data_IF_248094032153
#
_entry.id   IF_248094032153
#
_cell.length_a   1.000
_cell.length_b   1.000
_cell.length_c   1.000
_cell.angle_alpha   90.00
_cell.angle_beta   90.00
_cell.angle_gamma   90.00
#
_symmetry.space_group_name_H-M   'P 1'
#
loop_
_entity.id
_entity.type
_entity.pdbx_description
1 polymer ?
#
# COMPACT_ATOMS: atom_id res chain seq x y z
N UNK A 1 4.93 43.43 49.01
CA UNK A 1 4.79 42.17 48.19
C UNK A 1 4.34 41.40 48.62
N UNK A 2 4.04 40.18 47.97
CA UNK A 2 2.89 40.11 47.55
C UNK A 2 1.86 38.97 48.08
N UNK A 3 0.64 39.25 47.55
CA UNK A 3 -0.87 38.05 48.18
C UNK A 3 -0.42 37.41 46.90
N UNK A 4 -0.04 36.23 47.29
CA UNK A 4 -0.51 34.66 46.52
C UNK A 4 -1.73 34.42 46.51
N UNK A 5 -2.20 34.47 44.82
CA UNK A 5 -3.51 33.96 44.38
C UNK A 5 -3.18 32.52 43.91
N UNK A 6 -4.19 31.09 44.81
CA UNK A 6 -4.13 30.01 44.84
C UNK A 6 -4.88 29.42 43.06
N UNK A 7 -4.63 28.97 42.15
CA UNK A 7 -5.18 28.61 40.86
C UNK A 7 -6.52 27.93 41.14
N UNK A 8 -7.36 28.44 40.57
CA UNK A 8 -8.97 28.09 40.94
C UNK A 8 -8.84 26.22 39.60
N UNK A 9 -9.60 25.53 40.85
CA UNK A 9 -9.42 23.90 39.88
C UNK A 9 -10.16 23.87 38.33
N UNK A 10 -9.43 23.67 37.47
CA UNK A 10 -10.07 23.88 36.30
C UNK A 10 -10.96 22.39 36.00
N UNK A 11 -12.24 22.84 35.77
CA UNK A 11 -13.09 21.75 35.56
C UNK A 11 -13.08 21.52 34.53
N UNK A 12 -13.25 20.19 34.53
CA UNK A 12 -13.56 18.91 33.60
C UNK A 12 -14.59 18.92 32.42
N UNK A 13 -14.24 19.51 31.18
CA UNK A 13 -14.95 19.06 30.27
C UNK A 13 -15.63 17.98 29.66
N UNK A 14 -16.38 18.09 30.44
CA UNK A 14 -17.32 16.31 29.81
C UNK A 14 -17.05 16.45 28.02
N UNK A 15 -16.12 15.44 27.26
CA UNK A 15 -16.24 15.50 25.70
C UNK A 15 -17.57 14.27 25.22
N UNK A 16 -18.69 15.40 24.86
CA UNK A 16 -19.72 14.90 24.07
C UNK A 16 -19.55 13.98 23.11
N UNK A 17 -19.44 13.02 23.24
CA UNK A 17 -19.52 12.13 21.38
C UNK A 17 -20.24 12.15 20.84
N UNK A 18 -20.45 13.12 19.32
CA UNK A 18 -21.13 13.69 18.64
C UNK A 18 -21.12 12.17 17.62
N UNK A 19 -22.78 12.02 17.56
CA UNK A 19 -23.54 11.44 16.80
C UNK A 19 -23.24 11.59 15.72
N UNK A 20 -22.74 10.51 14.81
CA UNK A 20 -22.37 10.59 13.23
C UNK A 20 -23.89 11.13 12.39
N UNK A 21 -23.47 12.43 11.51
CA UNK A 21 -24.83 12.74 10.60
C UNK A 21 -25.24 11.49 10.19
N UNK A 22 -26.46 11.83 9.62
CA UNK A 22 -27.41 10.52 9.13
C UNK A 22 -26.57 10.22 7.81
N UNK A 23 -26.59 9.19 6.88
CA UNK A 23 -26.35 8.67 5.53
C UNK A 23 -27.22 9.36 4.28
N UNK A 24 -26.87 10.60 3.57
CA UNK A 24 -27.20 10.68 2.56
C UNK A 24 -27.19 10.15 1.50
N UNK A 25 -28.35 9.30 1.03
CA UNK A 25 -28.08 8.75 -0.48
C UNK A 25 -29.17 9.27 -1.79
N UNK A 26 -28.49 9.48 -2.91
CA UNK A 26 -28.60 10.29 -3.90
C UNK A 26 -29.37 9.58 -5.03
N UNK A 27 -30.42 9.49 -4.96
CA UNK A 27 -31.18 8.57 -5.89
C UNK A 27 -31.84 9.18 -7.60
N UNK A 28 -32.09 8.88 -8.48
CA UNK A 28 -32.32 9.58 -9.56
C UNK A 28 -34.24 9.42 -9.19
N UNK A 29 -34.46 10.15 -10.52
CA UNK A 29 -36.41 9.82 -10.10
C UNK A 29 -36.67 8.36 -10.17
N UNK A 30 -35.87 7.54 -11.60
CA UNK A 30 -36.13 6.56 -11.94
C UNK A 30 -35.66 5.66 -10.73
N UNK A 31 -34.83 5.10 -10.04
CA UNK A 31 -34.40 4.42 -8.88
C UNK A 31 -35.45 4.94 -7.64
N UNK A 32 -35.69 5.91 -7.39
CA UNK A 32 -36.78 6.05 -6.18
C UNK A 32 -38.06 5.50 -6.93
N UNK A 33 -38.90 5.66 -7.81
CA UNK A 33 -39.92 5.02 -8.19
C UNK A 33 -40.06 3.56 -8.05
N UNK A 34 -39.11 2.83 -8.11
CA UNK A 34 -38.60 1.21 -8.53
C UNK A 34 -38.33 1.32 -6.84
N UNK A 35 -38.01 2.32 -6.29
CA UNK A 35 -37.39 2.10 -4.53
C UNK A 35 -39.16 2.15 -3.62
N UNK A 36 -39.82 3.01 -3.89
CA UNK A 36 -41.31 3.51 -3.42
C UNK A 36 -42.03 2.28 -4.39
N UNK A 37 -41.96 1.93 -5.54
CA UNK A 37 -42.87 0.79 -5.73
C UNK A 37 -42.85 -0.84 -4.92
N UNK A 38 -41.48 -1.26 -4.93
CA UNK A 38 -41.10 -2.15 -4.53
C UNK A 38 -41.23 -2.13 -2.57
N UNK A 39 -41.97 -0.82 -2.03
CA UNK A 39 -41.68 -0.99 -0.62
C UNK A 39 -43.24 -0.89 -0.15
N UNK A 40 -43.81 -0.89 -1.40
CA UNK A 40 -45.74 -1.34 -1.38
C UNK A 40 -46.23 -1.33 0.02
N UNK A 41 -46.03 -0.02 -0.08
CA UNK A 41 -47.05 0.95 1.55
C UNK A 41 -46.39 1.92 2.40
N UNK A 42 -44.95 0.76 2.62
CA UNK A 42 -43.83 0.61 3.57
C UNK A 42 -43.20 2.04 3.28
N UNK A 43 -43.02 2.80 4.47
CA UNK A 43 -41.68 4.14 4.60
C UNK A 43 -40.37 3.64 3.70
N UNK A 44 -40.02 4.32 3.35
CA UNK A 44 -39.06 4.11 2.25
C UNK A 44 -37.83 4.19 3.07
N UNK A 45 -37.27 4.69 4.27
CA UNK A 45 -36.21 4.34 5.18
C UNK A 45 -36.07 2.86 6.11
N UNK A 46 -37.35 2.79 6.34
CA UNK A 46 -37.87 1.01 6.65
C UNK A 46 -37.54 -0.05 5.74
N UNK A 47 -38.38 0.68 4.38
CA UNK A 47 -38.18 -0.53 3.53
C UNK A 47 -36.09 -0.84 3.13
N UNK A 48 -35.64 0.15 2.98
CA UNK A 48 -34.47 0.06 2.46
C UNK A 48 -33.21 -0.33 3.79
N UNK A 49 -33.39 0.20 5.39
CA UNK A 49 -33.21 -0.44 6.36
C UNK A 49 -33.57 -2.69 6.20
N UNK A 50 -34.40 -2.92 6.16
CA UNK A 50 -35.06 -4.10 6.26
C UNK A 50 -34.10 -4.79 5.20
N UNK A 51 -34.19 -4.08 3.87
CA UNK A 51 -33.59 -5.00 2.81
C UNK A 51 -31.54 -4.71 2.85
N UNK A 52 -31.46 -3.82 3.68
CA UNK A 52 -30.04 -3.86 4.10
C UNK A 52 -29.35 -4.85 5.44
N UNK A 53 -30.05 -4.75 5.69
CA UNK A 53 -29.80 -5.69 7.09
C UNK A 53 -30.74 -6.93 7.53
N UNK A 54 -31.57 -7.07 6.66
CA UNK A 54 -32.51 -8.31 6.56
C UNK A 54 -31.25 -10.15 6.07
N UNK A 55 -30.33 -9.27 5.39
CA UNK A 55 -29.49 -10.70 5.63
C UNK A 55 -28.13 -10.54 6.26
N UNK A 56 -27.25 -11.63 5.94
CA UNK A 56 -26.05 -11.61 7.13
C UNK A 56 -25.04 -10.40 6.15
N UNK A 57 -25.14 -9.51 7.03
CA UNK A 57 -23.79 -8.15 6.61
C UNK A 57 -22.28 -9.14 6.69
N UNK A 58 -22.09 -10.12 6.61
CA UNK A 58 -20.22 -10.56 6.52
C UNK A 58 -19.80 -9.64 5.64
N UNK A 59 -19.15 -9.13 6.59
CA UNK A 59 -18.07 -8.00 6.41
C UNK A 59 -17.00 -8.31 4.98
N UNK A 60 -17.62 -8.23 3.82
CA UNK A 60 -16.88 -8.58 2.62
C UNK A 60 -15.22 -7.96 2.68
N UNK A 61 -14.56 -9.18 2.73
CA UNK A 61 -13.18 -9.30 3.40
C UNK A 61 -12.45 -8.47 1.71
N UNK A 62 -12.33 -7.39 2.16
CA UNK A 62 -11.58 -6.51 1.57
C UNK A 62 -10.44 -6.59 1.32
N UNK A 63 -10.13 -7.13 0.16
CA UNK A 63 -8.07 -7.36 -0.14
C UNK A 63 -7.45 -6.56 0.63
N UNK A 64 -7.08 -7.11 2.09
CA UNK A 64 -6.68 -6.63 3.09
C UNK A 64 -5.04 -5.70 2.63
N UNK A 65 -5.67 -4.16 2.67
CA UNK A 65 -4.13 -3.36 2.38
C UNK A 65 -3.55 -4.39 3.82
N UNK A 66 -2.70 -5.50 3.67
CA UNK A 66 -1.27 -5.73 4.48
C UNK A 66 -0.06 -4.96 4.19
N UNK A 67 0.57 -4.73 4.92
CA UNK A 67 0.84 -3.60 5.70
C UNK A 67 1.47 -2.74 4.52
N UNK A 68 1.32 -1.61 4.65
CA UNK A 68 2.13 -0.21 3.61
C UNK A 68 3.68 -0.24 4.43
N UNK A 69 3.79 -0.59 5.37
CA UNK A 69 5.51 -0.43 5.71
C UNK A 69 6.49 -1.65 5.22
N UNK A 70 5.66 -3.13 4.81
CA UNK A 70 6.31 -4.02 4.08
C UNK A 70 6.88 -3.51 2.56
N UNK A 71 5.93 -3.02 2.09
CA UNK A 71 5.96 -2.14 0.74
C UNK A 71 6.94 -1.08 0.78
N UNK A 72 6.92 -0.32 1.30
CA UNK A 72 8.23 1.06 1.88
C UNK A 72 9.64 0.40 1.97
N UNK A 73 9.41 -0.84 2.90
CA UNK A 73 11.16 -1.32 3.35
C UNK A 73 11.66 -1.92 1.78
N UNK A 74 10.83 -2.88 1.30
CA UNK A 74 11.04 -3.53 0.17
C UNK A 74 11.55 -2.37 -1.03
N UNK A 75 10.42 -1.33 -1.19
CA UNK A 75 10.70 0.12 -1.98
C UNK A 75 12.92 0.52 -2.13
N UNK A 76 12.40 0.74 -0.75
CA UNK A 76 14.08 1.03 -0.36
C UNK A 76 14.72 0.33 -0.76
N UNK A 77 14.95 -0.83 -0.44
CA UNK A 77 16.21 -1.86 -1.13
C UNK A 77 16.29 -2.47 -2.27
N UNK A 78 15.10 -2.05 -3.02
CA UNK A 78 15.19 -1.91 -4.42
C UNK A 78 15.73 -0.55 -4.98
N UNK A 79 15.33 0.57 -4.58
CA UNK A 79 15.72 1.82 -4.67
C UNK A 79 17.42 1.58 -4.35
N UNK A 80 17.92 1.10 -3.35
CA UNK A 80 18.86 1.41 -3.05
C UNK A 80 20.33 0.41 -3.77
N UNK A 81 18.94 -1.07 -4.41
CA UNK A 81 19.90 -1.72 -5.20
C UNK A 81 20.52 -1.06 -6.70
N UNK A 82 19.09 -0.23 -7.22
CA UNK A 82 18.90 0.44 -8.27
C UNK A 82 20.23 2.07 -8.14
N UNK A 83 20.71 2.14 -7.15
CA UNK A 83 21.63 3.28 -6.74
C UNK A 83 23.10 2.57 -6.62
N UNK A 84 22.88 1.12 -6.55
CA UNK A 84 24.84 0.31 -6.92
C UNK A 84 25.35 0.77 -8.39
N UNK A 85 24.56 1.51 -9.21
CA UNK A 85 24.96 1.79 -10.69
C UNK A 85 25.69 0.37 -11.17
N UNK A 86 25.48 -0.71 -10.96
CA UNK A 86 25.89 -1.82 -11.41
C UNK A 86 25.90 -2.30 -13.01
N UNK A 87 24.71 -1.27 -13.88
CA UNK A 87 25.14 -1.21 -15.05
C UNK A 87 26.69 -0.93 -15.45
N UNK A 88 27.21 0.61 -14.82
CA UNK A 88 28.33 1.05 -15.54
C UNK A 88 29.52 0.29 -14.31
N UNK A 89 29.33 -0.23 -13.87
CA UNK A 89 30.30 -1.27 -13.09
C UNK A 89 30.97 -2.27 -13.92
N UNK A 90 29.56 -3.09 -14.31
CA UNK A 90 29.57 -4.03 -15.61
C UNK A 90 30.22 -3.65 -16.87
N UNK A 91 29.86 -2.15 -17.30
CA UNK A 91 30.92 -1.88 -18.74
C UNK A 91 31.93 -1.21 -18.44
N UNK A 92 32.40 -1.07 -16.79
CA UNK A 92 33.90 -1.12 -16.96
C UNK A 92 34.75 -2.21 -16.80
N UNK A 93 33.98 -3.18 -16.49
CA UNK A 93 34.72 -4.79 -16.19
C UNK A 93 34.71 -5.08 -17.72
N UNK A 94 33.31 -4.97 -18.43
CA UNK A 94 33.81 -5.43 -19.82
C UNK A 94 34.69 -4.55 -20.68
N UNK A 95 34.98 -3.44 -20.95
CA UNK A 95 35.87 -2.65 -21.37
C UNK A 95 37.22 -3.33 -20.66
N UNK A 96 37.53 -3.46 -19.25
CA UNK A 96 39.12 -4.35 -19.09
C UNK A 96 39.56 -5.66 -19.48
N UNK A 97 38.11 -6.32 -19.76
CA UNK A 97 38.33 -7.75 -20.59
C UNK A 97 38.09 -7.65 -21.71
N UNK A 98 37.46 -6.50 -22.95
CA UNK A 98 37.90 -6.09 -24.29
C UNK A 98 39.68 -5.95 -24.25
N UNK A 99 40.20 -5.18 -23.07
CA UNK A 99 41.43 -4.56 -23.58
C UNK A 99 42.18 -5.37 -23.12
N UNK A 100 41.81 -6.40 -22.90
CA UNK A 100 42.82 -7.32 -21.96
C UNK A 100 43.47 -7.49 -20.75
N UNK A 101 42.73 -5.98 -20.01
CA UNK A 101 43.73 -5.58 -18.96
C UNK A 101 43.55 -5.84 -17.79
N UNK A 102 41.58 -6.37 -17.65
CA UNK A 102 41.50 -7.54 -16.74
C UNK A 102 42.36 -8.86 -16.56
N UNK A 103 42.62 -9.07 -15.60
CA UNK A 103 43.62 -10.36 -15.13
C UNK A 103 42.57 -10.77 -14.37
N UNK A 104 41.89 -11.93 -14.98
CA UNK A 104 40.61 -12.58 -14.23
C UNK A 104 40.99 -14.14 -14.46
N UNK A 105 41.25 -14.99 -13.11
CA UNK A 105 41.65 -16.46 -13.51
C UNK A 105 39.96 -17.14 -13.50
N UNK A 106 40.05 -18.48 -14.02
CA UNK A 106 38.77 -19.01 -14.62
C UNK A 106 37.72 -19.02 -13.17
N UNK A 107 38.34 -18.98 -11.92
CA UNK A 107 37.47 -19.59 -10.69
C UNK A 107 36.36 -17.96 -10.22
N UNK A 108 37.45 -16.86 -10.87
CA UNK A 108 36.70 -15.64 -10.41
C UNK A 108 36.08 -14.99 -11.41
N UNK A 109 35.47 -16.00 -12.46
CA UNK A 109 35.10 -15.13 -13.18
C UNK A 109 33.75 -16.18 -13.23
N UNK A 110 33.99 -17.23 -12.78
CA UNK A 110 32.92 -18.01 -12.90
C UNK A 110 32.20 -17.56 -11.51
N UNK A 111 33.00 -17.49 -10.27
CA UNK A 111 32.05 -16.27 -8.86
C UNK A 111 31.48 -14.78 -9.51
N UNK A 112 31.90 -14.28 -10.22
CA UNK A 112 31.60 -13.20 -10.90
C UNK A 112 30.08 -13.13 -11.23
N UNK A 113 29.72 -14.05 -12.44
CA UNK A 113 28.95 -15.07 -13.21
C UNK A 113 27.76 -15.03 -11.63
N UNK A 114 27.94 -15.42 -11.04
CA UNK A 114 27.53 -16.76 -9.92
C UNK A 114 26.76 -15.23 -8.93
N UNK A 115 27.64 -14.48 -9.02
CA UNK A 115 27.12 -12.93 -7.92
C UNK A 115 26.48 -12.11 -8.87
N UNK A 116 26.59 -11.89 -10.19
CA UNK A 116 25.47 -11.01 -11.23
C UNK A 116 24.46 -11.65 -10.92
N UNK A 117 24.32 -13.63 -11.12
CA UNK A 117 23.00 -13.67 -10.81
C UNK A 117 22.26 -13.91 -10.07
N UNK A 118 22.70 -13.93 -8.66
CA UNK A 118 22.56 -13.74 -7.31
C UNK A 118 21.16 -12.16 -7.37
N UNK A 119 21.85 -11.41 -7.92
CA UNK A 119 21.42 -9.78 -7.89
C UNK A 119 20.26 -9.69 -8.55
N UNK A 120 20.53 -10.37 -9.66
CA UNK A 120 18.93 -10.28 -10.63
C UNK A 120 18.04 -11.05 -10.23
N UNK A 121 18.22 -12.45 -9.53
CA UNK A 121 17.48 -13.26 -9.09
C UNK A 121 16.38 -12.10 -7.67
N UNK A 122 17.29 -11.87 -7.00
CA UNK A 122 16.92 -10.68 -5.56
C UNK A 122 16.03 -9.37 -6.49
N UNK A 123 16.85 -8.87 -7.41
CA UNK A 123 16.08 -7.91 -7.82
C UNK A 123 14.29 -8.21 -8.33
N UNK A 124 14.36 -9.50 -9.09
CA UNK A 124 13.16 -10.31 -9.82
C UNK A 124 12.37 -10.10 -8.41
N UNK A 125 12.59 -10.99 -7.34
CA UNK A 125 11.50 -10.99 -6.20
C UNK A 125 11.68 -10.01 -5.58
N UNK A 126 12.49 -8.84 -5.42
CA UNK A 126 11.76 -7.33 -5.06
C UNK A 126 10.78 -7.04 -5.58
N UNK A 127 10.74 -6.81 -7.16
CA UNK A 127 9.47 -6.67 -7.87
C UNK A 127 8.29 -7.14 -7.99
N UNK A 128 8.19 -8.48 -7.39
CA UNK A 128 6.80 -9.24 -7.64
C UNK A 128 6.86 -9.17 -6.21
N UNK A 129 7.46 -8.89 -5.20
CA UNK A 129 6.69 -8.47 -3.68
C UNK A 129 5.99 -7.13 -4.03
N UNK A 130 6.42 -6.53 -4.73
CA UNK A 130 5.77 -5.15 -4.79
C UNK A 130 4.98 -5.00 -5.74
N UNK A 131 4.62 -6.32 -6.26
CA UNK A 131 3.51 -5.98 -7.70
C UNK A 131 3.45 -5.57 -8.91
N UNK A 132 5.07 -5.59 -9.35
CA UNK A 132 5.01 -5.18 -10.39
C UNK A 132 5.24 -6.79 -11.57
N UNK A 133 5.15 -6.75 -12.22
CA UNK A 133 5.24 -7.85 -13.58
C UNK A 133 6.69 -7.49 -13.75
N UNK A 134 7.83 -8.49 -13.56
CA UNK A 134 9.04 -8.39 -13.55
C UNK A 134 9.56 -8.70 -15.08
N UNK A 135 9.12 -7.99 -16.10
CA UNK A 135 9.43 -7.67 -17.71
C UNK A 135 10.66 -7.77 -17.50
N UNK A 136 11.21 -8.64 -17.47
CA UNK A 136 13.17 -9.68 -17.42
C UNK A 136 13.43 -9.31 -19.22
N UNK A 137 13.71 -7.78 -19.49
CA UNK A 137 14.16 -7.36 -20.58
C UNK A 137 16.05 -7.63 -20.61
N UNK A 138 16.28 -8.37 -21.29
CA UNK A 138 17.52 -9.11 -21.70
C UNK A 138 18.72 -7.34 -21.90
#
# INVERSE_FOLDING_TARGET
MQLAFAPAARKRVRRTVKTPPPFSLRLSTEERDKLEAAAAGMPLGSYIKTKLFGGDLSARRTRGSAPVKDHAALAQVLGMLGNMRLASNLNQLARSANIGTLPLAPEVEEELALACAAVIAMRAELLRALGYEAENRP
#
